data_IF_801297768918
#
_entry.id   IF_801297768918
#
_cell.length_a   1.000
_cell.length_b   1.000
_cell.length_c   1.000
_cell.angle_alpha   90.00
_cell.angle_beta   90.00
_cell.angle_gamma   90.00
#
_symmetry.space_group_name_H-M   'P 1'
#
loop_
_entity.id
_entity.type
_entity.pdbx_description
1 polymer ?
#
# COMPACT_ATOMS: atom_id res chain seq x y z
N UNK A 1 25.44 36.69 -47.66
CA UNK A 1 25.24 37.15 -46.53
C UNK A 1 24.31 36.21 -45.55
N UNK A 2 25.09 35.92 -44.13
CA UNK A 2 24.44 34.92 -43.48
C UNK A 2 23.30 35.02 -42.66
N UNK A 3 22.51 33.48 -42.22
CA UNK A 3 21.51 33.80 -41.34
C UNK A 3 20.64 33.74 -41.71
N UNK A 4 19.28 33.18 -41.04
CA UNK A 4 19.03 31.80 -39.78
C UNK A 4 17.90 30.88 -40.32
N UNK A 5 18.28 29.87 -40.48
CA UNK A 5 18.42 28.80 -39.18
C UNK A 5 17.14 28.86 -38.27
N UNK A 6 16.43 28.20 -39.01
CA UNK A 6 15.07 27.36 -38.48
C UNK A 6 15.35 26.74 -37.10
N UNK A 7 14.57 27.63 -35.82
CA UNK A 7 14.09 27.02 -34.47
C UNK A 7 13.48 25.66 -34.67
N UNK A 8 14.53 24.42 -34.72
CA UNK A 8 14.07 23.48 -34.60
C UNK A 8 13.66 23.53 -32.91
N UNK A 9 12.63 23.52 -32.58
CA UNK A 9 11.91 23.61 -31.35
C UNK A 9 11.86 22.33 -31.02
N UNK A 10 13.29 21.60 -30.13
CA UNK A 10 13.48 20.37 -29.49
C UNK A 10 12.23 20.00 -28.52
N UNK A 11 11.38 19.31 -28.89
CA UNK A 11 10.35 18.78 -27.79
C UNK A 11 11.26 17.81 -27.21
N UNK A 12 11.38 18.10 -26.47
CA UNK A 12 12.24 17.44 -25.39
C UNK A 12 11.05 16.04 -24.48
N UNK A 13 11.30 15.26 -25.13
CA UNK A 13 10.10 14.03 -24.48
C UNK A 13 10.49 13.94 -23.65
N UNK A 14 10.30 14.53 -21.76
CA UNK A 14 10.32 14.23 -20.70
C UNK A 14 9.88 12.43 -20.78
N UNK A 15 10.71 11.37 -20.06
CA UNK A 15 10.01 10.75 -19.74
C UNK A 15 9.25 10.36 -18.73
N UNK A 16 8.04 9.36 -18.69
CA UNK A 16 7.13 9.47 -17.43
C UNK A 16 7.73 9.34 -16.25
N UNK A 17 9.31 9.11 -15.80
CA UNK A 17 9.63 8.75 -14.81
C UNK A 17 10.50 10.04 -14.27
N UNK A 18 10.21 11.24 -14.89
CA UNK A 18 10.81 12.40 -15.15
C UNK A 18 9.73 12.97 -13.72
N UNK A 19 8.88 12.91 -13.53
CA UNK A 19 7.61 13.17 -12.29
C UNK A 19 7.20 12.36 -11.21
N UNK A 20 7.53 11.12 -11.73
CA UNK A 20 7.62 9.64 -10.13
C UNK A 20 8.37 10.51 -9.33
N UNK A 21 7.99 10.86 -8.04
CA UNK A 21 8.85 11.14 -6.55
C UNK A 21 9.51 9.55 -6.15
N UNK A 22 10.11 9.21 -6.18
CA UNK A 22 10.31 8.14 -5.71
C UNK A 22 11.53 8.44 -4.74
N UNK A 23 11.77 9.77 -3.89
CA UNK A 23 12.31 10.30 -2.33
C UNK A 23 11.88 9.55 -1.36
N UNK A 24 11.27 8.26 -1.20
CA UNK A 24 11.44 7.70 -0.33
C UNK A 24 12.08 7.71 1.09
N UNK A 25 11.44 7.89 2.27
CA UNK A 25 12.44 7.90 3.30
C UNK A 25 11.99 6.92 4.37
N UNK A 26 12.75 6.40 5.03
CA UNK A 26 12.38 5.26 6.00
C UNK A 26 12.10 6.06 6.88
N UNK A 27 10.82 5.61 7.79
CA UNK A 27 9.98 6.26 8.38
C UNK A 27 9.75 4.89 9.49
N UNK A 28 9.87 5.64 10.87
CA UNK A 28 9.42 4.61 11.89
C UNK A 28 8.60 4.66 12.51
N UNK A 29 7.73 3.80 12.85
CA UNK A 29 5.67 3.73 13.26
C UNK A 29 6.15 2.55 14.32
N UNK A 30 5.31 3.10 15.41
CA UNK A 30 5.03 2.61 16.58
C UNK A 30 3.04 1.95 16.90
N UNK A 31 3.22 1.02 16.90
CA UNK A 31 1.85 0.22 17.64
C UNK A 31 2.06 -0.40 18.49
N UNK A 32 1.48 0.66 19.86
CA UNK A 32 1.92 -0.79 21.23
C UNK A 32 3.19 -1.05 21.49
N UNK A 33 3.59 -2.52 21.25
CA UNK A 33 4.81 -3.13 21.44
C UNK A 33 5.22 -3.69 19.68
N UNK A 34 4.52 -3.40 18.95
CA UNK A 34 4.98 -3.09 17.54
C UNK A 34 5.44 -2.27 16.99
N UNK A 35 7.14 -2.04 16.63
CA UNK A 35 7.90 -0.99 15.59
C UNK A 35 8.31 -1.63 14.34
N UNK A 36 7.57 -0.86 13.27
CA UNK A 36 7.82 -1.05 11.82
C UNK A 36 8.26 -0.03 11.45
N UNK A 37 9.44 -0.67 10.24
CA UNK A 37 10.13 0.64 9.94
C UNK A 37 9.90 0.39 7.74
N UNK A 38 8.91 1.73 7.39
CA UNK A 38 8.47 1.72 5.99
C UNK A 38 9.10 2.82 5.00
N UNK A 39 9.40 2.30 3.97
CA UNK A 39 9.56 3.46 3.00
C UNK A 39 8.27 4.22 2.61
N UNK A 40 8.14 5.29 2.73
CA UNK A 40 7.10 6.06 2.40
C UNK A 40 7.39 7.61 1.59
N UNK A 41 6.85 8.63 1.34
CA UNK A 41 6.64 9.80 1.58
C UNK A 41 6.66 10.60 2.00
N UNK A 42 7.20 12.10 2.38
CA UNK A 42 6.48 12.76 3.66
C UNK A 42 5.48 13.67 3.25
N UNK A 43 5.35 14.00 1.75
CA UNK A 43 4.32 14.45 1.37
C UNK A 43 3.29 14.19 0.21
N UNK A 44 2.52 14.47 -0.27
CA UNK A 44 1.66 14.01 -1.52
C UNK A 44 2.37 15.01 -2.64
N UNK A 45 2.70 14.38 -3.67
CA UNK A 45 2.53 14.67 -4.91
C UNK A 45 1.06 15.04 -5.39
N UNK A 46 1.34 15.97 -6.52
CA UNK A 46 -0.02 16.44 -6.85
C UNK A 46 -0.78 15.56 -8.24
N UNK A 47 -0.07 14.37 -7.81
CA UNK A 47 -0.97 13.48 -8.70
C UNK A 47 -2.00 12.33 -7.53
N UNK A 48 -3.10 12.36 -8.25
CA UNK A 48 -4.08 11.55 -7.13
C UNK A 48 -3.75 10.60 -7.22
N UNK A 49 -3.39 9.53 -7.93
CA UNK A 49 -3.10 8.37 -8.38
C UNK A 49 -1.74 7.94 -7.78
N UNK A 50 -1.06 8.56 -7.15
CA UNK A 50 0.14 8.16 -6.01
C UNK A 50 0.01 8.44 -5.07
N UNK A 51 -1.03 8.65 -4.50
CA UNK A 51 -1.54 9.22 -2.73
C UNK A 51 -1.15 7.73 -1.75
N UNK A 52 -0.88 6.32 -2.52
CA UNK A 52 -0.52 5.48 -1.99
C UNK A 52 0.73 4.73 -1.44
N UNK A 53 1.49 6.40 -2.04
CA UNK A 53 2.82 6.41 -1.71
C UNK A 53 3.20 6.79 -0.09
N UNK A 54 1.82 7.81 0.75
CA UNK A 54 1.48 8.20 1.79
C UNK A 54 1.37 6.74 2.61
N UNK A 55 1.72 7.00 4.04
CA UNK A 55 0.93 6.75 5.07
C UNK A 55 -0.23 8.05 5.55
N UNK A 56 -1.44 6.87 5.60
CA UNK A 56 -2.98 7.82 5.90
C UNK A 56 -3.38 7.42 7.15
N UNK A 57 -3.86 8.75 7.96
CA UNK A 57 -4.03 8.32 9.28
C UNK A 57 -5.20 7.54 9.52
N UNK A 58 -5.85 7.23 8.83
CA UNK A 58 -7.10 6.11 8.89
C UNK A 58 -6.33 5.28 8.47
N UNK A 59 -4.94 5.01 8.16
CA UNK A 59 -4.13 3.12 8.13
C UNK A 59 -3.67 2.96 9.50
N UNK A 60 -2.81 4.87 10.49
CA UNK A 60 -2.47 5.08 11.81
C UNK A 60 -3.01 4.23 12.81
N UNK A 61 -4.39 4.76 12.43
CA UNK A 61 -5.68 4.27 13.55
C UNK A 61 -6.45 3.07 13.14
N UNK A 62 -6.41 2.11 12.49
CA UNK A 62 -6.26 0.82 11.95
C UNK A 62 -5.29 0.09 12.85
N UNK A 63 -4.03 0.58 12.60
CA UNK A 63 -3.07 0.29 13.24
C UNK A 63 -2.94 0.14 14.81
N UNK A 64 -3.51 0.73 15.01
CA UNK A 64 -3.58 1.32 16.56
C UNK A 64 -4.29 0.42 17.25
N UNK A 65 -5.75 -0.06 16.58
CA UNK A 65 -6.59 -0.37 17.09
C UNK A 65 -5.85 -2.26 16.69
N UNK A 66 -5.72 -3.11 15.72
CA UNK A 66 -5.19 -3.58 15.42
C UNK A 66 -4.08 -4.54 16.36
N UNK A 67 -3.25 -3.48 16.69
CA UNK A 67 -2.04 -3.80 17.44
C UNK A 67 -2.71 -4.04 19.15
N UNK A 68 -3.77 -3.49 19.66
CA UNK A 68 -4.94 -3.62 20.62
C UNK A 68 -5.47 -4.84 20.81
N UNK A 69 -5.42 -5.64 19.63
CA UNK A 69 -6.44 -6.45 19.61
C UNK A 69 -6.31 -8.04 18.74
N UNK A 70 -4.73 -7.62 18.71
CA UNK A 70 -4.41 -8.49 17.94
C UNK A 70 -4.29 -10.16 17.64
N UNK A 71 -4.89 -10.79 19.10
CA UNK A 71 -5.62 -11.95 18.94
C UNK A 71 -6.71 -12.08 17.43
N UNK A 72 -6.97 -10.75 17.48
CA UNK A 72 -8.33 -10.59 16.41
C UNK A 72 -6.92 -11.79 15.03
N UNK A 73 -5.93 -11.32 14.71
CA UNK A 73 -5.59 -11.77 13.86
C UNK A 73 -4.42 -12.90 13.49
N UNK A 74 -4.56 -13.33 15.35
CA UNK A 74 -3.72 -14.78 15.25
C UNK A 74 -3.84 -16.22 14.42
N UNK A 75 -2.84 -16.13 13.23
CA UNK A 75 -2.92 -17.48 12.68
C UNK A 75 -4.19 -17.24 11.42
N UNK A 76 -4.35 -15.94 11.27
CA UNK A 76 -5.34 -16.13 10.29
C UNK A 76 -5.08 -15.54 8.89
N UNK A 77 -5.69 -15.69 7.54
CA UNK A 77 -5.50 -15.33 6.39
C UNK A 77 -6.24 -14.28 6.08
N UNK A 78 -5.02 -13.18 5.22
CA UNK A 78 -6.08 -12.08 4.98
C UNK A 78 -5.48 -11.20 3.92
N UNK A 79 -6.58 -10.33 3.29
CA UNK A 79 -6.48 -9.35 2.06
C UNK A 79 -6.28 -8.00 2.51
N UNK A 80 -5.60 -6.99 2.16
CA UNK A 80 -5.84 -6.10 2.52
C UNK A 80 -6.32 -4.93 0.63
N UNK A 81 -7.02 -3.90 0.66
CA UNK A 81 -7.41 -3.46 0.07
C UNK A 81 -7.10 -2.43 -0.05
N UNK A 82 -6.04 -1.72 -1.26
CA UNK A 82 -5.68 -0.63 -1.08
C UNK A 82 -4.06 -0.52 0.13
N UNK A 83 -3.30 -1.22 -0.06
CA UNK A 83 -2.48 -1.01 0.66
C UNK A 83 -1.51 0.04 0.74
N UNK A 84 -1.65 0.87 -0.01
CA UNK A 84 -0.60 1.82 0.13
C UNK A 84 0.70 0.94 0.13
N UNK A 85 1.82 1.98 0.58
CA UNK A 85 3.01 1.27 1.40
C UNK A 85 3.03 0.08 2.37
N UNK A 86 1.94 -0.01 2.79
CA UNK A 86 1.38 -1.66 3.08
C UNK A 86 1.72 -1.74 4.62
N UNK A 87 1.64 -0.47 5.40
CA UNK A 87 1.67 -0.21 7.02
C UNK A 87 0.51 -1.35 7.63
N UNK A 88 -0.34 -1.73 7.32
CA UNK A 88 -1.41 -2.19 7.57
C UNK A 88 -0.89 -4.06 7.76
N UNK A 89 -1.07 -4.13 6.50
CA UNK A 89 -0.83 -5.90 6.35
C UNK A 89 1.05 -6.27 6.56
N UNK A 90 1.26 -5.39 6.77
CA UNK A 90 3.23 -5.78 7.46
C UNK A 90 3.03 -6.13 8.47
N UNK A 91 2.26 -4.74 9.39
CA UNK A 91 1.38 -4.75 10.75
C UNK A 91 0.95 -6.21 11.21
N UNK A 92 0.41 -7.04 10.02
CA UNK A 92 -0.81 -8.12 10.46
C UNK A 92 0.54 -8.95 10.27
N UNK A 93 1.34 -9.01 9.66
CA UNK A 93 2.21 -10.33 8.91
C UNK A 93 2.97 -11.09 10.46
N UNK A 94 3.19 -10.27 11.10
CA UNK A 94 3.05 -10.32 12.63
C UNK A 94 2.25 -11.38 13.64
N UNK A 95 1.29 -11.36 13.12
CA UNK A 95 0.40 -12.24 13.71
C UNK A 95 -0.30 -13.48 13.06
N UNK A 96 -0.50 -12.96 12.06
CA UNK A 96 -1.18 -13.86 10.47
C UNK A 96 -0.34 -14.83 10.18
N UNK A 97 -1.22 -15.97 9.63
CA UNK A 97 -0.10 -17.06 8.81
C UNK A 97 -0.20 -16.28 7.58
N UNK A 98 -0.90 -16.13 6.90
CA UNK A 98 -0.51 -15.37 5.15
C UNK A 98 -1.23 -13.97 5.21
N UNK A 99 -0.57 -13.03 4.21
CA UNK A 99 -1.31 -11.74 4.05
C UNK A 99 -1.09 -11.45 2.78
N UNK A 100 -1.87 -11.13 2.17
CA UNK A 100 -1.91 -10.29 0.78
C UNK A 100 -2.40 -8.88 0.41
N UNK A 101 -1.15 -8.33 0.41
CA UNK A 101 -1.11 -6.47 0.13
C UNK A 101 -1.55 -6.30 -1.32
N UNK A 102 -2.82 -5.49 -1.66
CA UNK A 102 -3.42 -5.25 -2.82
C UNK A 102 -3.34 -4.01 -3.75
N UNK A 103 -2.55 -3.48 -4.53
CA UNK A 103 -2.54 -1.77 -5.01
C UNK A 103 -3.18 -2.35 -6.45
N UNK A 104 -3.99 -0.89 -7.07
CA UNK A 104 -3.72 -0.96 -8.53
C UNK A 104 -2.29 -0.22 -9.40
N UNK A 105 -2.21 0.28 -8.32
CA UNK A 105 -1.23 1.48 -9.15
C UNK A 105 0.16 0.89 -9.15
N UNK A 106 0.93 0.80 -10.02
CA UNK A 106 1.81 -0.22 -10.32
C UNK A 106 3.06 0.50 -9.80
N UNK A 107 3.61 2.05 -9.54
CA UNK A 107 4.20 3.16 -8.72
C UNK A 107 4.10 2.42 -7.08
N UNK A 108 2.81 1.83 -6.92
CA UNK A 108 2.51 1.87 -5.51
C UNK A 108 3.15 0.90 -5.12
N UNK A 109 2.99 0.03 -6.14
CA UNK A 109 3.13 -1.54 -6.00
C UNK A 109 4.50 -1.99 -5.97
N UNK A 110 5.36 -1.08 -6.48
CA UNK A 110 6.92 -0.77 -6.22
C UNK A 110 7.11 -0.64 -5.21
N UNK A 111 7.23 0.44 -4.30
CA UNK A 111 7.35 0.77 -2.94
C UNK A 111 6.82 -0.49 -2.26
N UNK A 112 5.60 -1.06 -2.25
CA UNK A 112 4.97 -1.73 -1.79
C UNK A 112 5.90 -3.37 -1.79
N UNK A 113 6.24 -3.49 -2.60
CA UNK A 113 7.17 -4.64 -2.55
C UNK A 113 8.35 -4.23 -1.89
N UNK A 114 9.34 -2.92 -2.15
CA UNK A 114 10.35 -2.97 -1.59
C UNK A 114 10.14 -2.38 0.06
N UNK A 115 9.25 -2.61 0.37
CA UNK A 115 8.96 -2.42 2.67
C UNK A 115 8.75 -4.31 2.45
N UNK A 116 7.62 -4.79 1.89
CA UNK A 116 8.02 -6.45 2.09
C UNK A 116 9.14 -7.14 2.47
N UNK A 117 10.05 -6.58 1.10
CA UNK A 117 11.44 -6.99 1.37
C UNK A 117 12.96 -6.92 2.46
N UNK A 118 12.41 -5.54 3.09
CA UNK A 118 12.62 -4.94 4.20
C UNK A 118 12.14 -5.87 5.71
N UNK A 119 11.40 -6.54 5.37
CA UNK A 119 10.68 -6.66 6.21
C UNK A 119 11.08 -8.33 6.39
N UNK A 120 11.14 -9.30 5.60
CA UNK A 120 11.55 -10.50 5.03
C UNK A 120 12.81 -10.72 5.22
N UNK A 121 13.95 -9.38 4.55
CA UNK A 121 15.14 -9.94 4.98
C UNK A 121 15.75 -9.95 6.22
N UNK A 122 15.06 -8.78 6.68
CA UNK A 122 15.85 -8.41 8.09
C UNK A 122 16.16 -9.98 9.09
N UNK A 123 17.52 -10.17 9.43
CA UNK A 123 17.97 -11.09 10.51
C UNK A 123 16.89 -11.17 12.34
N UNK A 124 15.86 -10.50 12.27
CA UNK A 124 14.82 -10.44 12.90
C UNK A 124 13.65 -10.10 12.70
N UNK A 125 13.53 -11.14 11.61
CA UNK A 125 11.81 -11.06 11.31
C UNK A 125 11.16 -11.27 12.08
N UNK A 126 10.30 -10.41 12.68
CA UNK A 126 8.80 -10.69 13.26
C UNK A 126 7.92 -10.97 12.36
N UNK A 127 7.65 -11.12 11.44
CA UNK A 127 7.39 -11.41 10.32
C UNK A 127 7.11 -13.60 10.49
N UNK A 128 5.49 -13.69 10.90
CA UNK A 128 4.90 -15.33 11.49
C UNK A 128 4.08 -15.47 9.78
N UNK A 129 3.85 -14.36 9.06
CA UNK A 129 3.62 -14.85 7.80
C UNK A 129 4.03 -14.47 6.45
N UNK A 130 3.26 -15.72 5.57
CA UNK A 130 3.95 -15.41 4.20
C UNK A 130 3.29 -14.32 3.51
N UNK A 131 4.28 -12.53 2.90
CA UNK A 131 3.87 -11.65 2.72
C UNK A 131 4.01 -11.16 1.06
N UNK A 132 2.51 -11.44 0.54
CA UNK A 132 2.55 -11.07 -1.31
C UNK A 132 1.70 -10.00 -1.24
N UNK A 133 2.27 -8.73 -2.16
CA UNK A 133 1.65 -7.85 -3.04
C UNK A 133 1.31 -8.31 -4.62
N UNK A 134 0.21 -7.88 -4.71
CA UNK A 134 -1.11 -8.24 -5.91
C UNK A 134 -1.46 -6.90 -6.49
N UNK A 135 -1.32 -7.41 -7.56
CA UNK A 135 -2.39 -6.01 -8.46
C UNK A 135 -3.66 -6.28 -8.56
N UNK A 136 -4.56 -5.32 -7.86
CA UNK A 136 -5.96 -5.34 -8.16
C UNK A 136 -6.46 -4.26 -7.70
N UNK A 137 -6.95 -4.02 -8.89
CA UNK A 137 -8.03 -2.93 -9.52
C UNK A 137 -9.50 -3.37 -8.67
N UNK A 138 -10.26 -2.05 -8.62
CA UNK A 138 -11.42 -2.57 -7.80
C UNK A 138 -12.57 -3.14 -8.70
N UNK A 139 -13.23 -4.06 -9.07
CA UNK A 139 -14.25 -4.15 -10.03
C UNK A 139 -13.50 -5.00 -11.25
N UNK A 140 -12.80 -5.44 -10.83
CA UNK A 140 -11.92 -5.81 -12.43
C UNK A 140 -11.82 -7.56 -11.82
N UNK A 141 -12.58 -8.22 -12.00
CA UNK A 141 -13.16 -9.46 -11.82
C UNK A 141 -11.94 -10.73 -11.50
N UNK A 142 -11.24 -10.34 -13.30
CA UNK A 142 -9.86 -11.39 -13.53
C UNK A 142 -8.54 -11.06 -12.95
N UNK A 143 -8.28 -10.04 -12.42
CA UNK A 143 -7.47 -10.00 -11.19
C UNK A 143 -7.53 -10.34 -10.01
N UNK A 144 -8.61 -10.17 -9.51
CA UNK A 144 -9.68 -11.10 -8.03
C UNK A 144 -9.66 -12.76 -8.48
N UNK A 145 -9.81 -13.24 -9.51
CA UNK A 145 -10.26 -14.37 -9.72
C UNK A 145 -8.35 -15.03 -9.69
N UNK A 146 -8.12 -13.92 -10.57
CA UNK A 146 -6.19 -14.31 -10.10
C UNK A 146 -5.40 -15.37 -9.01
N UNK A 147 -5.95 -14.16 -7.66
CA UNK A 147 -5.48 -14.31 -6.54
C UNK A 147 -6.35 -15.44 -5.79
N UNK A 148 -7.60 -15.13 -6.38
CA UNK A 148 -8.72 -16.45 -5.58
C UNK A 148 -8.08 -17.56 -5.96
N UNK A 149 -7.50 -17.86 -7.03
CA UNK A 149 -6.78 -19.05 -7.80
C UNK A 149 -5.80 -19.65 -6.70
N UNK A 150 -4.81 -18.28 -6.29
CA UNK A 150 -3.83 -19.22 -5.25
C UNK A 150 -4.25 -19.27 -3.86
N UNK A 151 -5.48 -18.72 -3.62
CA UNK A 151 -5.95 -18.58 -2.21
C UNK A 151 -7.18 -19.21 -2.30
N UNK A 152 -7.53 -20.64 -2.43
CA UNK A 152 -8.25 -21.28 -3.26
C UNK A 152 -9.84 -21.42 -1.74
N UNK A 153 -9.55 -21.48 -0.51
CA UNK A 153 -10.00 -21.45 0.75
C UNK A 153 -10.41 -19.91 0.85
N UNK A 154 -10.03 -18.70 0.69
CA UNK A 154 -10.34 -17.36 0.70
C UNK A 154 -10.03 -17.10 1.74
N UNK A 155 -9.97 -15.82 2.13
CA UNK A 155 -9.64 -14.94 3.41
C UNK A 155 -10.55 -15.03 4.44
N UNK A 156 -9.55 -15.42 6.14
CA UNK A 156 -10.80 -15.28 7.56
C UNK A 156 -10.85 -13.46 7.04
N UNK A 157 -10.27 -12.15 6.40
CA UNK A 157 -10.19 -11.56 6.98
C UNK A 157 -9.71 -10.52 5.63
N UNK A 158 -10.72 -9.57 5.18
CA UNK A 158 -10.70 -8.65 4.45
C UNK A 158 -10.48 -6.83 4.84
N UNK A 159 -9.56 -6.32 4.90
CA UNK A 159 -8.78 -5.01 5.35
C UNK A 159 -8.48 -4.13 4.45
N UNK A 160 -9.12 -2.99 4.79
CA UNK A 160 -8.69 -1.22 4.26
C UNK A 160 -9.21 -0.03 4.64
N UNK A 161 -7.92 0.85 4.93
CA UNK A 161 -7.95 1.88 5.49
C UNK A 161 -7.84 3.11 4.43
N UNK A 162 -8.83 3.89 4.72
CA UNK A 162 -8.68 5.40 3.68
C UNK A 162 -9.13 4.88 2.48
N UNK A 163 -9.85 3.80 1.97
CA UNK A 163 -9.88 3.65 0.55
C UNK A 163 -11.09 4.12 0.37
N UNK A 164 -12.12 4.72 1.04
CA UNK A 164 -13.18 5.58 0.21
C UNK A 164 -12.92 6.95 0.56
N UNK A 165 -12.67 7.74 -0.02
CA UNK A 165 -12.77 9.58 -0.21
C UNK A 165 -13.77 9.87 -1.09
N UNK A 166 -14.75 10.66 -0.56
CA UNK A 166 -15.64 11.43 -1.04
C UNK A 166 -15.34 12.45 -1.14
N UNK A 167 -14.95 12.96 -2.53
CA UNK A 167 -15.24 14.24 -2.92
C UNK A 167 -16.57 15.09 -2.95
N UNK A 168 -16.55 15.38 -1.78
CA UNK A 168 -18.42 16.22 -1.08
C UNK A 168 -17.32 17.80 -0.86
N UNK A 169 -17.36 18.71 -1.35
CA UNK A 169 -16.86 19.94 -1.30
C UNK A 169 -17.09 20.55 0.29
N UNK A 170 -17.46 19.90 1.49
CA UNK A 170 -17.34 20.54 2.61
C UNK A 170 -17.13 19.70 4.19
N UNK A 171 -16.80 18.16 3.72
CA UNK A 171 -16.62 17.28 5.13
C UNK A 171 -15.24 16.13 4.45
N UNK A 172 -14.12 15.71 5.00
CA UNK A 172 -13.58 15.02 5.30
C UNK A 172 -13.73 13.29 5.84
N UNK A 173 -14.63 12.69 5.59
CA UNK A 173 -14.87 11.29 6.53
C UNK A 173 -13.74 10.35 5.48
N UNK A 174 -12.97 10.10 6.44
CA UNK A 174 -11.98 8.71 6.38
C UNK A 174 -12.78 8.10 6.97
N UNK A 175 -13.16 6.74 6.05
CA UNK A 175 -13.54 5.62 6.27
C UNK A 175 -12.61 4.83 6.75
N UNK A 176 -12.52 3.90 7.78
CA UNK A 176 -11.95 2.52 8.16
C UNK A 176 -12.72 1.47 7.90
N UNK A 177 -12.13 0.50 6.75
CA UNK A 177 -12.94 -0.72 6.57
C UNK A 177 -12.72 -1.66 6.90
N UNK A 178 -13.03 -2.50 7.90
CA UNK A 178 -12.98 -4.20 8.68
C UNK A 178 -14.38 -4.56 8.06
N UNK A 179 -13.81 -5.88 7.29
CA UNK A 179 -14.84 -6.82 6.80
C UNK A 179 -14.22 -7.65 7.05
N UNK A 180 -15.29 -8.87 8.34
CA UNK A 180 -15.14 -10.32 8.32
C UNK A 180 -15.58 -10.91 7.33
N UNK A 181 -14.97 -11.98 6.89
CA UNK A 181 -15.10 -12.86 5.70
C UNK A 181 -15.88 -14.17 7.13
N UNK A 182 -17.38 -14.30 6.40
CA UNK A 182 -18.06 -15.29 7.32
C UNK A 182 -17.82 -16.77 6.72
#
# INVERSE_FOLDING_TARGET
MEREGGEDDEIVCLDESFFINDNYQLTTFTFGAQVLELHCLQSASTDFDLTGQLVWPGAVLLNDYLSKNAEMLQGRSIIELGSGVGITGILCSRFCRQVVLTDHNEEVLKILKKNIELHESSQNSLCCAELNAEKLEWGNSDQLNCILQGHPKGFDLVLGADIYIQICTTHQLCLICMFHCL
#
